data_IF_037104074691
#
_entry.id   IF_037104074691
#
_cell.length_a   1.000
_cell.length_b   1.000
_cell.length_c   1.000
_cell.angle_alpha   90.00
_cell.angle_beta   90.00
_cell.angle_gamma   90.00
#
_symmetry.space_group_name_H-M   'P 1'
#
loop_
_entity.id
_entity.type
_entity.pdbx_description
1 polymer ?
#
# COMPACT_ATOMS: atom_id res chain seq x y z
N UNK A 1 20.39 24.42 -39.00
CA UNK A 1 20.25 25.68 -39.19
C UNK A 1 19.76 25.94 -37.69
N UNK A 2 20.03 25.83 -36.83
CA UNK A 2 19.30 26.33 -35.13
C UNK A 2 18.16 27.71 -35.83
N UNK A 3 17.05 27.71 -35.31
CA UNK A 3 15.91 28.82 -35.62
C UNK A 3 16.80 29.71 -34.09
N UNK A 4 17.27 29.78 -33.88
CA UNK A 4 17.03 30.94 -32.59
C UNK A 4 16.15 32.06 -33.18
N UNK A 5 15.32 32.37 -32.78
CA UNK A 5 14.39 33.72 -32.99
C UNK A 5 14.91 34.52 -31.71
N UNK A 6 15.10 35.72 -32.31
CA UNK A 6 15.92 37.01 -31.54
C UNK A 6 15.23 37.47 -30.63
N UNK A 7 13.99 36.66 -30.34
CA UNK A 7 12.67 37.05 -29.32
C UNK A 7 13.14 36.14 -28.19
N UNK A 8 13.67 35.05 -28.12
CA UNK A 8 14.20 33.91 -27.36
C UNK A 8 15.44 34.19 -26.12
N UNK A 9 15.39 36.06 -25.98
CA UNK A 9 16.76 36.39 -24.90
C UNK A 9 15.89 36.49 -24.00
N UNK A 10 16.27 35.74 -22.24
CA UNK A 10 15.78 35.91 -21.34
C UNK A 10 15.28 37.48 -20.95
N UNK A 11 16.18 38.20 -21.51
CA UNK A 11 15.85 39.48 -21.03
C UNK A 11 13.72 39.68 -21.27
N UNK A 12 13.39 39.84 -21.82
CA UNK A 12 11.68 39.72 -22.07
C UNK A 12 11.26 38.90 -20.94
N UNK A 13 11.86 38.30 -20.71
CA UNK A 13 11.15 37.12 -19.63
C UNK A 13 11.49 37.65 -18.12
N UNK A 14 12.21 38.11 -18.07
CA UNK A 14 13.04 38.61 -16.40
C UNK A 14 12.21 39.83 -16.23
N UNK A 15 11.95 39.74 -14.74
CA UNK A 15 12.20 41.73 -14.44
C UNK A 15 13.40 42.36 -14.96
N UNK A 16 12.84 43.65 -15.14
CA UNK A 16 14.00 44.83 -15.72
C UNK A 16 14.99 44.51 -14.75
N UNK A 17 16.88 44.99 -15.25
CA UNK A 17 17.97 44.44 -14.44
C UNK A 17 18.04 43.52 -14.04
N UNK A 18 17.35 42.28 -14.82
CA UNK A 18 17.79 41.11 -13.94
C UNK A 18 18.11 40.00 -14.84
N UNK A 19 19.53 39.32 -14.65
CA UNK A 19 19.96 38.24 -15.73
C UNK A 19 20.47 36.57 -15.68
N UNK A 20 20.04 36.20 -16.31
CA UNK A 20 19.98 35.15 -16.05
C UNK A 20 21.78 34.18 -15.97
N UNK A 21 22.26 34.07 -14.78
CA UNK A 21 23.54 33.41 -15.05
C UNK A 21 23.90 32.16 -14.66
N UNK A 22 22.95 31.06 -14.55
CA UNK A 22 23.40 29.65 -14.49
C UNK A 22 22.16 28.93 -14.79
N UNK A 23 22.81 27.90 -14.72
CA UNK A 23 21.63 26.49 -14.96
C UNK A 23 22.49 24.99 -14.32
N UNK A 24 21.73 24.56 -13.69
CA UNK A 24 21.69 23.15 -13.09
C UNK A 24 21.33 22.28 -13.64
N UNK A 25 21.60 21.12 -13.58
CA UNK A 25 21.08 20.35 -14.72
C UNK A 25 20.36 19.17 -14.02
N UNK A 26 21.36 19.15 -12.76
CA UNK A 26 21.20 18.02 -11.84
C UNK A 26 19.52 18.39 -10.80
N UNK A 27 19.25 19.73 -10.98
CA UNK A 27 17.86 19.97 -9.92
C UNK A 27 16.95 20.59 -11.19
N UNK A 28 17.48 21.12 -12.07
CA UNK A 28 17.14 21.76 -13.75
C UNK A 28 16.44 23.03 -13.07
N UNK A 29 17.27 24.07 -12.34
CA UNK A 29 17.16 25.14 -11.67
C UNK A 29 18.28 26.50 -12.40
N UNK A 30 17.43 27.05 -12.43
CA UNK A 30 18.20 28.58 -13.05
C UNK A 30 18.25 29.56 -11.98
N UNK A 31 19.54 30.33 -11.99
CA UNK A 31 20.10 31.32 -11.20
C UNK A 31 20.01 32.55 -12.07
N UNK A 32 19.49 33.00 -11.04
CA UNK A 32 19.24 35.08 -11.64
C UNK A 32 19.94 35.79 -10.46
N UNK A 33 20.59 37.10 -11.21
CA UNK A 33 21.48 37.75 -11.04
C UNK A 33 20.47 38.99 -10.82
N UNK A 34 20.53 40.24 -9.85
CA UNK A 34 19.88 41.74 -10.08
C UNK A 34 20.98 42.82 -10.62
N UNK A 35 20.42 43.92 -10.75
CA UNK A 35 21.33 44.56 -10.75
C UNK A 35 22.50 45.49 -9.55
N UNK A 36 21.82 44.83 -8.32
CA UNK A 36 21.94 45.37 -7.17
C UNK A 36 23.61 43.71 -6.95
N UNK A 37 23.71 43.09 -7.39
CA UNK A 37 24.43 41.87 -7.58
C UNK A 37 23.58 40.33 -6.70
N UNK A 38 22.94 40.74 -6.11
CA UNK A 38 22.09 39.77 -5.31
C UNK A 38 21.87 38.87 -6.39
N UNK A 39 22.00 36.97 -6.06
CA UNK A 39 20.95 36.50 -6.58
C UNK A 39 20.34 35.61 -6.21
N UNK A 40 19.37 35.25 -6.78
CA UNK A 40 18.30 34.56 -6.61
C UNK A 40 18.22 33.33 -7.69
N UNK A 41 17.24 32.51 -7.14
CA UNK A 41 17.28 30.64 -7.76
C UNK A 41 15.40 30.84 -8.27
N UNK A 42 14.88 29.74 -9.26
CA UNK A 42 13.92 29.50 -9.17
C UNK A 42 13.40 27.89 -8.69
N UNK A 43 12.07 27.68 -8.81
CA UNK A 43 11.71 26.28 -8.90
C UNK A 43 12.30 25.32 -9.46
N UNK A 44 12.82 24.02 -9.05
CA UNK A 44 13.46 23.03 -9.92
C UNK A 44 12.64 22.76 -10.98
N UNK A 45 13.25 22.51 -12.23
CA UNK A 45 12.26 22.80 -13.57
C UNK A 45 11.53 23.39 -14.11
N UNK A 46 11.32 24.45 -13.38
CA UNK A 46 10.45 26.40 -13.83
C UNK A 46 11.30 26.72 -15.03
N UNK A 47 10.23 26.89 -15.60
CA UNK A 47 10.65 27.80 -16.91
C UNK A 47 10.19 28.96 -16.34
N UNK A 48 9.17 29.54 -15.23
CA UNK A 48 8.40 30.31 -14.99
C UNK A 48 7.94 30.76 -13.06
N UNK A 49 8.14 31.65 -12.99
CA UNK A 49 7.41 31.38 -11.66
C UNK A 49 7.91 32.40 -10.85
N UNK A 50 7.94 32.37 -9.47
CA UNK A 50 8.43 33.43 -8.17
C UNK A 50 10.02 33.12 -7.85
N UNK A 51 10.98 34.31 -8.36
CA UNK A 51 12.13 33.82 -7.65
C UNK A 51 12.59 34.08 -6.09
N UNK A 52 13.40 32.84 -5.44
CA UNK A 52 13.93 33.19 -4.40
C UNK A 52 15.19 33.42 -3.66
N UNK A 53 15.56 34.54 -3.20
CA UNK A 53 16.81 35.06 -2.82
C UNK A 53 17.67 33.98 -2.39
N UNK A 54 18.53 33.48 -3.15
CA UNK A 54 19.66 32.63 -2.66
C UNK A 54 20.49 33.23 -1.63
N UNK A 55 20.80 32.32 -0.40
CA UNK A 55 21.09 32.78 0.80
C UNK A 55 22.60 33.39 0.60
N UNK A 56 22.79 34.38 0.65
CA UNK A 56 24.08 34.91 1.10
C UNK A 56 25.09 35.47 0.31
N UNK A 57 26.02 36.08 -0.18
CA UNK A 57 27.56 37.18 0.24
C UNK A 57 28.06 36.28 -0.78
N UNK A 58 28.36 37.07 -1.83
CA UNK A 58 29.70 36.87 -2.57
C UNK A 58 31.28 36.80 -1.68
N UNK A 59 31.39 35.98 -1.86
CA UNK A 59 33.26 35.33 -1.10
C UNK A 59 33.93 35.13 -2.48
N UNK A 60 34.89 36.23 -2.58
CA UNK A 60 35.54 35.78 -4.06
C UNK A 60 36.90 34.95 -3.30
N UNK A 61 36.60 33.68 -3.73
CA UNK A 61 37.38 32.55 -3.71
C UNK A 61 38.69 32.39 -3.46
N UNK A 62 39.42 32.99 -2.62
CA UNK A 62 41.05 32.99 -2.64
C UNK A 62 40.95 31.99 -2.02
N UNK A 63 41.50 30.80 -2.13
CA UNK A 63 41.94 29.88 -1.86
C UNK A 63 42.76 29.97 -0.12
N UNK A 64 42.13 29.92 0.82
CA UNK A 64 43.23 29.21 1.99
C UNK A 64 42.98 27.57 2.61
N UNK A 65 44.38 27.09 2.26
CA UNK A 65 44.03 25.07 2.47
C UNK A 65 44.23 24.77 3.69
N UNK A 66 43.21 24.74 4.11
CA UNK A 66 42.77 23.93 5.78
C UNK A 66 41.88 24.30 7.27
N UNK A 67 40.71 24.42 6.67
CA UNK A 67 39.85 24.52 7.05
C UNK A 67 38.33 23.72 7.28
N UNK A 68 38.36 22.49 7.47
CA UNK A 68 37.42 21.70 7.21
C UNK A 68 35.97 21.86 8.14
N UNK A 69 35.34 23.14 7.39
CA UNK A 69 34.02 23.07 7.64
C UNK A 69 33.47 21.92 7.78
N UNK A 70 32.46 21.03 8.43
CA UNK A 70 31.63 19.90 8.27
C UNK A 70 30.78 20.31 7.55
N UNK A 71 30.06 19.77 6.18
CA UNK A 71 29.28 19.87 5.40
C UNK A 71 28.30 20.61 6.04
N UNK A 72 27.25 21.71 6.62
CA UNK A 72 26.37 21.66 6.84
C UNK A 72 25.20 21.57 5.74
N UNK A 73 24.44 20.32 5.95
CA UNK A 73 23.21 20.21 5.06
C UNK A 73 22.93 19.07 4.18
N UNK A 74 23.24 17.64 4.95
CA UNK A 74 23.19 16.88 4.18
C UNK A 74 22.09 16.19 5.08
N UNK A 75 21.80 16.76 6.31
CA UNK A 75 20.91 15.97 7.11
C UNK A 75 19.40 16.76 7.20
N UNK A 76 18.76 17.46 6.50
CA UNK A 76 17.18 17.86 6.35
C UNK A 76 17.05 17.16 4.48
N UNK A 77 16.10 16.35 4.02
CA UNK A 77 14.87 16.02 4.76
C UNK A 77 15.17 14.59 4.24
N UNK A 78 15.80 13.49 5.03
CA UNK A 78 14.75 11.85 4.98
C UNK A 78 14.13 11.84 5.87
N UNK A 79 12.89 11.87 5.86
CA UNK A 79 11.34 11.40 6.42
C UNK A 79 10.61 12.29 6.94
N UNK A 80 10.11 13.05 5.93
CA UNK A 80 9.05 13.86 5.98
C UNK A 80 7.67 13.20 5.28
N UNK A 81 8.02 11.30 4.58
CA UNK A 81 7.00 11.00 3.77
C UNK A 81 5.39 11.02 4.82
N UNK A 82 5.65 11.03 6.43
CA UNK A 82 4.83 10.91 7.35
C UNK A 82 3.66 12.15 6.94
N UNK A 83 4.24 13.29 6.90
CA UNK A 83 3.52 14.56 6.59
C UNK A 83 2.83 14.21 5.00
N UNK A 84 3.54 14.00 3.95
CA UNK A 84 3.00 13.74 2.99
C UNK A 84 1.73 12.48 2.64
N UNK A 85 1.97 11.50 3.49
CA UNK A 85 0.70 10.40 3.66
C UNK A 85 -0.54 10.99 4.85
N UNK A 86 -0.06 11.90 5.51
CA UNK A 86 -1.42 12.29 6.49
C UNK A 86 -2.89 12.45 5.79
N UNK A 87 -2.77 13.29 4.39
CA UNK A 87 -3.98 13.35 4.46
C UNK A 87 -5.00 11.88 4.10
N UNK A 88 -4.22 10.80 3.61
CA UNK A 88 -4.57 9.75 3.02
C UNK A 88 -4.93 8.65 3.86
N UNK A 89 -4.60 9.23 5.42
CA UNK A 89 -4.75 8.26 6.66
C UNK A 89 -6.24 8.27 7.15
N UNK A 90 -6.96 8.93 6.57
CA UNK A 90 -8.62 9.37 6.84
C UNK A 90 -9.20 7.93 5.61
N UNK A 91 -8.38 8.02 4.63
CA UNK A 91 -9.14 7.17 3.25
C UNK A 91 -8.67 5.78 3.51
N UNK A 92 -7.05 5.10 4.34
CA UNK A 92 -7.47 3.83 4.59
C UNK A 92 -7.80 3.54 5.72
N UNK A 93 -8.31 4.49 6.87
CA UNK A 93 -9.22 4.12 7.58
C UNK A 93 -10.51 3.56 7.34
N UNK A 94 -11.11 4.57 6.48
CA UNK A 94 -12.59 4.23 6.07
C UNK A 94 -12.47 3.03 4.95
N UNK A 95 -11.39 2.50 4.26
CA UNK A 95 -11.12 1.27 3.36
C UNK A 95 -11.05 -0.01 4.48
N UNK A 96 -10.28 -0.07 5.22
CA UNK A 96 -9.71 -0.62 6.23
C UNK A 96 -11.11 -1.15 7.53
N UNK A 97 -12.29 0.37 7.78
CA UNK A 97 -13.22 -0.27 8.38
C UNK A 97 -14.55 -1.00 7.66
N UNK A 98 -14.16 -0.41 6.40
CA UNK A 98 -15.16 -0.87 5.18
C UNK A 98 -14.94 -2.85 4.92
N UNK A 99 -13.82 -2.94 4.41
CA UNK A 99 -12.71 -3.99 4.48
C UNK A 99 -13.30 -4.95 5.79
N UNK A 100 -13.45 -4.33 6.59
CA UNK A 100 -13.66 -5.30 8.03
C UNK A 100 -14.97 -5.70 8.43
N UNK A 101 -15.75 -4.59 8.25
CA UNK A 101 -17.22 -4.96 7.71
C UNK A 101 -17.62 -5.85 6.88
N UNK A 102 -17.20 -5.78 5.59
CA UNK A 102 -17.47 -6.92 4.47
C UNK A 102 -16.82 -8.18 5.08
N UNK A 103 -15.79 -8.37 5.76
CA UNK A 103 -15.16 -9.26 6.30
C UNK A 103 -16.43 -10.07 7.05
N UNK A 104 -16.38 -8.96 8.17
CA UNK A 104 -17.58 -9.36 9.14
C UNK A 104 -19.31 -10.19 8.28
N UNK A 105 -19.08 -9.31 7.44
CA UNK A 105 -20.80 -9.72 7.05
C UNK A 105 -20.69 -11.04 6.22
N UNK A 106 -19.48 -11.02 5.62
CA UNK A 106 -18.69 -12.19 4.75
C UNK A 106 -18.43 -13.61 5.38
N UNK A 107 -18.06 -13.68 6.26
CA UNK A 107 -17.34 -14.95 7.66
C UNK A 107 -17.76 -14.43 8.54
N UNK A 108 -18.46 -13.61 9.23
CA UNK A 108 -19.39 -13.85 10.84
C UNK A 108 -20.66 -13.82 10.23
N UNK A 109 -21.17 -14.50 9.46
CA UNK A 109 -22.11 -15.47 9.55
C UNK A 109 -22.56 -17.02 8.78
N UNK A 110 -20.74 -17.65 9.22
CA UNK A 110 -20.86 -18.80 9.36
C UNK A 110 -21.17 -19.37 10.85
N UNK A 111 -22.57 -19.27 10.70
CA UNK A 111 -23.23 -20.10 11.48
C UNK A 111 -23.00 -21.85 11.91
N UNK A 112 -22.67 -22.18 12.64
CA UNK A 112 -22.09 -23.51 12.72
C UNK A 112 -23.21 -24.50 11.63
N UNK A 113 -23.24 -25.25 10.96
CA UNK A 113 -23.84 -26.10 10.24
C UNK A 113 -24.99 -27.06 11.14
N UNK A 114 -25.41 -26.59 11.37
CA UNK A 114 -26.69 -27.72 12.53
C UNK A 114 -27.26 -28.61 10.79
N UNK A 115 -26.78 -29.85 11.11
CA UNK A 115 -26.93 -31.09 10.27
C UNK A 115 -28.21 -31.40 11.18
N UNK A 116 -29.73 -31.22 10.43
CA UNK A 116 -30.72 -32.03 11.29
C UNK A 116 -31.20 -33.28 10.83
N UNK A 117 -31.02 -34.49 11.45
CA UNK A 117 -31.00 -35.85 11.29
C UNK A 117 -32.46 -36.03 11.99
N UNK A 118 -32.86 -37.53 10.87
CA UNK A 118 -34.26 -37.51 11.31
C UNK A 118 -34.40 -38.19 13.02
N UNK A 119 -35.40 -38.78 13.25
CA UNK A 119 -36.07 -38.94 14.51
C UNK A 119 -35.44 -40.34 14.73
N UNK A 120 -34.14 -40.30 15.85
CA UNK A 120 -33.62 -41.39 15.76
C UNK A 120 -32.03 -42.02 15.45
N UNK A 121 -31.80 -40.41 14.86
CA UNK A 121 -30.60 -40.49 14.32
C UNK A 121 -29.53 -39.58 15.18
N UNK A 122 -27.89 -39.39 14.96
CA UNK A 122 -27.41 -38.31 16.24
C UNK A 122 -26.62 -37.69 14.99
N UNK A 123 -26.16 -36.54 15.00
CA UNK A 123 -25.01 -35.88 14.00
C UNK A 123 -23.78 -36.22 14.59
N UNK A 124 -23.60 -36.93 13.91
CA UNK A 124 -21.18 -37.22 14.09
C UNK A 124 -20.32 -36.30 13.34
N UNK A 125 -19.98 -36.08 13.70
CA UNK A 125 -18.49 -35.46 13.81
C UNK A 125 -17.17 -36.25 12.98
N UNK A 126 -17.29 -35.81 11.79
CA UNK A 126 -16.54 -36.98 11.04
C UNK A 126 -15.05 -36.68 11.71
N UNK A 127 -13.99 -37.24 12.27
CA UNK A 127 -12.73 -37.01 12.31
C UNK A 127 -11.42 -37.74 11.45
N UNK A 128 -10.25 -37.35 11.50
CA UNK A 128 -9.41 -38.21 10.78
C UNK A 128 -9.34 -39.03 10.60
N UNK A 129 -9.40 -39.97 9.26
CA UNK A 129 -9.22 -41.51 9.61
C UNK A 129 -10.80 -42.11 9.94
N UNK A 130 -11.46 -41.70 9.67
CA UNK A 130 -13.00 -42.40 9.84
C UNK A 130 -13.05 -43.05 8.53
N UNK A 131 -13.80 -44.23 8.24
CA UNK A 131 -14.59 -44.85 7.17
C UNK A 131 -15.93 -45.02 7.40
N UNK A 132 -16.60 -45.10 6.22
CA UNK A 132 -18.13 -45.36 6.72
C UNK A 132 -18.56 -46.98 7.19
N UNK A 133 -17.13 -47.70 6.87
CA UNK A 133 -17.27 -48.99 7.15
C UNK A 133 -16.90 -48.92 8.77
N UNK A 134 -16.09 -48.60 9.50
CA UNK A 134 -15.70 -48.27 10.49
C UNK A 134 -17.03 -47.42 11.24
N UNK A 135 -17.70 -46.60 10.57
CA UNK A 135 -18.92 -46.04 11.59
C UNK A 135 -19.70 -47.29 11.60
N UNK A 136 -19.95 -47.32 10.83
CA UNK A 136 -21.41 -48.54 10.16
C UNK A 136 -21.04 -49.59 11.26
N UNK A 137 -19.87 -50.55 11.27
CA UNK A 137 -19.70 -51.57 12.70
C UNK A 137 -19.60 -51.05 13.66
N UNK A 138 -19.36 -49.48 14.58
CA UNK A 138 -19.16 -48.86 15.50
C UNK A 138 -21.06 -49.04 16.25
N UNK A 139 -21.69 -48.68 15.27
CA UNK A 139 -23.27 -48.26 15.42
C UNK A 139 -23.97 -49.48 15.43
N UNK A 140 -23.61 -50.51 14.87
CA UNK A 140 -24.01 -51.92 14.00
C UNK A 140 -25.38 -51.14 13.04
N UNK A 141 -24.64 -50.74 12.02
CA UNK A 141 -25.67 -50.63 10.75
C UNK A 141 -24.95 -50.40 9.98
N UNK A 142 -25.88 -50.84 8.39
CA UNK A 142 -24.83 -51.37 7.00
C UNK A 142 -24.24 -49.54 6.50
N UNK A 143 -23.21 -49.77 5.73
CA UNK A 143 -22.84 -49.05 5.09
C UNK A 143 -23.89 -48.47 3.66
N UNK A 144 -24.77 -48.84 3.21
CA UNK A 144 -26.06 -48.39 2.64
C UNK A 144 -26.97 -47.67 3.51
N UNK A 145 -27.17 -48.14 4.82
CA UNK A 145 -28.35 -47.49 5.51
C UNK A 145 -27.50 -45.54 5.81
N UNK A 146 -26.19 -46.22 5.93
CA UNK A 146 -25.01 -44.43 6.09
C UNK A 146 -25.62 -43.64 4.92
N UNK A 147 -25.29 -43.86 4.05
CA UNK A 147 -25.59 -43.32 2.03
C UNK A 147 -27.07 -43.35 2.09
N UNK A 148 -27.59 -44.03 2.21
CA UNK A 148 -29.33 -43.80 2.53
C UNK A 148 -30.05 -42.42 3.22
N UNK A 149 -29.54 -41.96 4.28
CA UNK A 149 -29.68 -41.22 5.40
C UNK A 149 -28.87 -40.33 4.93
N UNK A 150 -27.88 -40.21 4.37
CA UNK A 150 -27.03 -38.81 4.23
C UNK A 150 -26.75 -39.06 2.43
N UNK A 151 -27.66 -38.25 2.01
CA UNK A 151 -28.08 -37.99 0.81
C UNK A 151 -26.56 -37.02 -0.18
N UNK A 152 -25.47 -37.64 -1.18
CA UNK A 152 -24.53 -36.93 -1.38
C UNK A 152 -23.91 -37.24 -0.52
N UNK A 153 -23.46 -37.79 0.07
CA UNK A 153 -22.21 -38.35 1.18
C UNK A 153 -21.97 -39.34 -0.05
N UNK A 154 -20.28 -39.22 -0.02
CA UNK A 154 -18.89 -39.99 -0.70
C UNK A 154 -18.31 -40.93 0.29
N UNK A 155 -18.58 -42.49 0.69
CA UNK A 155 -17.40 -42.82 1.16
C UNK A 155 -16.20 -43.03 0.94
N UNK A 156 -15.97 -42.61 -0.14
CA UNK A 156 -14.27 -42.33 -0.29
C UNK A 156 -13.62 -41.07 -0.34
N UNK A 157 -14.44 -40.18 -0.20
CA UNK A 157 -14.20 -38.95 0.26
C UNK A 157 -14.74 -38.11 1.18
N UNK A 158 -14.84 -39.36 2.32
CA UNK A 158 -15.33 -38.66 3.65
C UNK A 158 -15.30 -37.00 4.23
N UNK A 159 -16.09 -36.28 4.47
CA UNK A 159 -15.11 -35.00 4.25
C UNK A 159 -15.42 -34.45 5.86
N UNK A 160 -13.42 -34.61 6.24
CA UNK A 160 -12.84 -34.64 7.84
C UNK A 160 -13.61 -32.67 8.45
N UNK A 161 -14.43 -33.06 9.68
CA UNK A 161 -15.11 -32.41 10.50
C UNK A 161 -16.62 -31.77 9.71
N UNK A 162 -16.97 -32.18 8.55
CA UNK A 162 -18.50 -32.53 8.62
C UNK A 162 -19.10 -33.35 9.48
N UNK A 163 -20.41 -33.21 9.15
CA UNK A 163 -21.51 -33.58 10.20
C UNK A 163 -21.99 -34.66 9.14
N UNK A 164 -22.46 -35.94 10.22
CA UNK A 164 -22.78 -36.68 8.96
C UNK A 164 -24.09 -37.46 10.24
N UNK A 165 -25.28 -37.80 9.56
CA UNK A 165 -26.36 -38.46 10.47
C UNK A 165 -26.23 -40.13 10.69
N UNK A 166 -25.61 -40.70 12.20
CA UNK A 166 -25.93 -41.65 11.84
C UNK A 166 -27.05 -42.55 13.47
N UNK A 167 -27.48 -43.61 12.69
CA UNK A 167 -27.70 -44.44 13.75
C UNK A 167 -27.62 -44.42 15.54
N UNK A 168 -28.54 -43.84 16.39
CA UNK A 168 -28.53 -43.99 17.74
C UNK A 168 -28.00 -45.79 18.02
N UNK A 169 -27.14 -46.18 18.79
CA UNK A 169 -26.65 -47.21 19.72
C UNK A 169 -27.49 -47.56 20.61
N UNK A 170 -28.86 -48.77 20.56
CA UNK A 170 -29.40 -49.22 21.56
C UNK A 170 -28.74 -49.87 22.39
#
# INVERSE_FOLDING_TARGET
MSRFSRYDTDEERLPEGMERIGYDADTQTYTYRDSTGRTYEGAPGATYGHLSPSGGEDEPFMGEPGQHRPLRGWEEERNSWRQAWAPLLNFFLLVGLFLLGVGWLLYGRSGAPTVECAEGDEAYKVAKGDTCWALAQARGMSVEDILKKNEGLDCDALPVGGLVCLTLKA
#
